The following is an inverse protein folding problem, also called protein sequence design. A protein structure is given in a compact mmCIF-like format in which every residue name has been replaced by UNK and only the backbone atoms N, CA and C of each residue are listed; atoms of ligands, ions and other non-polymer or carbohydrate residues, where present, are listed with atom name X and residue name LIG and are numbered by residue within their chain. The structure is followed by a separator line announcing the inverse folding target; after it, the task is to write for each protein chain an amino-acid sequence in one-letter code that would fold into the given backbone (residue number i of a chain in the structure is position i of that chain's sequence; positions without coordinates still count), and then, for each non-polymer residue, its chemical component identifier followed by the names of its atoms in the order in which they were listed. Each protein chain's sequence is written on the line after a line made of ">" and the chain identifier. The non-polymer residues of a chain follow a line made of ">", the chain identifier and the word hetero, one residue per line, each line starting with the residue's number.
data_IF_820070751991
#
_entry.id   IF_820070751991
#
_cell.length_a   1.000
_cell.length_b   1.000
_cell.length_c   1.000
_cell.angle_alpha   90.00
_cell.angle_beta   90.00
_cell.angle_gamma   90.00
#
_symmetry.space_group_name_H-M   'P 1'
#
loop_
_entity.id
_entity.type
_entity.pdbx_description
1 polymer ?
#
# COMPACT_ATOMS: atom_id res chain seq x y z
N UNK A 1 -2.07 50.15 15.59
CA UNK A 1 -2.88 49.69 16.19
C UNK A 1 -3.92 48.71 15.55
N UNK A 2 -3.39 47.43 15.41
CA UNK A 2 -4.56 46.22 14.95
C UNK A 2 -5.43 45.18 15.87
N UNK A 3 -6.50 45.98 16.59
CA UNK A 3 -7.19 44.68 17.05
C UNK A 3 -7.52 43.76 16.76
N UNK A 4 -6.79 42.72 16.98
CA UNK A 4 -7.22 41.13 16.65
C UNK A 4 -8.38 40.82 17.17
N UNK A 5 -9.48 40.83 16.64
CA UNK A 5 -10.74 39.91 16.91
C UNK A 5 -10.39 38.70 16.78
N UNK A 6 -10.34 38.10 18.12
CA UNK A 6 -10.82 36.32 17.78
C UNK A 6 -11.88 36.31 18.01
N UNK A 7 -12.63 35.68 17.11
CA UNK A 7 -14.35 35.24 17.05
C UNK A 7 -14.04 33.85 16.62
N UNK A 8 -14.40 33.40 18.16
CA UNK A 8 -15.17 31.81 19.06
C UNK A 8 -16.21 31.87 18.24
N UNK A 9 -16.88 30.93 17.67
CA UNK A 9 -18.10 30.74 16.74
C UNK A 9 -18.51 29.69 17.87
N UNK A 10 -19.02 30.03 19.08
CA UNK A 10 -19.44 29.01 20.50
C UNK A 10 -20.98 28.35 19.89
N UNK A 11 -21.20 28.33 19.47
CA UNK A 11 -22.60 28.13 18.89
C UNK A 11 -22.66 26.35 18.65
N UNK A 12 -21.70 25.80 17.85
CA UNK A 12 -21.28 24.59 17.69
C UNK A 12 -20.96 23.94 18.86
N UNK A 13 -19.77 24.47 19.23
CA UNK A 13 -18.98 23.45 20.41
C UNK A 13 -19.73 23.34 21.43
N UNK A 14 -21.02 24.31 22.27
CA UNK A 14 -22.18 24.57 23.26
C UNK A 14 -22.59 23.03 23.26
N UNK A 15 -23.30 23.13 21.34
CA UNK A 15 -24.38 22.02 21.59
C UNK A 15 -24.29 20.45 21.59
N UNK A 16 -22.30 20.90 20.88
CA UNK A 16 -21.74 19.30 20.99
C UNK A 16 -21.68 18.81 22.43
N UNK A 17 -21.10 19.80 23.51
CA UNK A 17 -21.01 19.95 24.70
C UNK A 17 -21.99 19.53 25.39
N UNK A 18 -22.80 20.04 25.31
CA UNK A 18 -24.48 19.69 25.77
C UNK A 18 -24.42 18.42 26.09
N UNK A 19 -24.60 18.40 24.48
CA UNK A 19 -25.21 16.24 24.30
C UNK A 19 -23.96 15.44 24.79
N UNK A 20 -22.89 15.83 24.96
CA UNK A 20 -22.37 14.44 25.56
C UNK A 20 -21.85 14.93 26.95
N UNK A 21 -21.99 16.45 27.46
CA UNK A 21 -21.76 16.38 29.16
C UNK A 21 -21.77 15.78 29.90
N UNK A 22 -22.77 14.01 29.98
CA UNK A 22 -23.19 13.63 30.97
C UNK A 22 -22.26 12.52 30.79
N UNK A 23 -21.82 12.42 29.53
CA UNK A 23 -20.95 11.17 28.99
C UNK A 23 -19.87 11.59 29.31
N UNK A 24 -18.90 13.02 28.87
CA UNK A 24 -17.55 13.17 29.23
C UNK A 24 -17.55 13.31 30.89
N UNK A 25 -18.69 13.84 31.74
CA UNK A 25 -18.82 14.11 33.26
C UNK A 25 -18.38 12.51 33.81
N UNK A 26 -19.29 11.05 33.15
CA UNK A 26 -18.82 9.85 34.04
C UNK A 26 -17.62 9.31 33.41
N UNK A 27 -16.81 9.71 32.58
CA UNK A 27 -15.84 9.34 32.10
C UNK A 27 -14.62 9.50 33.06
N UNK A 28 -14.53 10.92 32.85
CA UNK A 28 -14.01 12.48 34.11
C UNK A 28 -13.60 11.50 35.50
N UNK A 29 -14.93 10.44 36.09
CA UNK A 29 -15.07 9.96 37.45
C UNK A 29 -14.73 8.76 37.14
N UNK A 30 -14.24 8.18 36.31
CA UNK A 30 -13.34 6.91 36.20
C UNK A 30 -12.16 7.19 35.43
N UNK A 31 -12.12 7.70 35.20
CA UNK A 31 -10.24 7.98 34.69
C UNK A 31 -9.47 9.08 35.35
N UNK A 32 -9.92 10.09 36.51
CA UNK A 32 -8.93 10.86 37.18
C UNK A 32 -8.65 11.78 36.51
N UNK A 33 -8.73 13.07 36.32
CA UNK A 33 -8.35 13.91 35.79
C UNK A 33 -8.23 14.01 34.03
N UNK A 34 -9.12 14.53 33.47
CA UNK A 34 -9.21 15.72 32.17
C UNK A 34 -9.87 16.70 32.42
N UNK A 35 -9.88 17.93 32.31
CA UNK A 35 -10.45 18.87 32.76
C UNK A 35 -10.56 19.67 31.48
N UNK A 36 -11.45 19.53 30.49
CA UNK A 36 -11.21 20.53 29.48
C UNK A 36 -12.27 21.96 30.20
N UNK A 37 -11.12 22.76 30.13
CA UNK A 37 -12.02 24.36 30.14
C UNK A 37 -12.45 24.98 29.03
N UNK A 38 -13.01 25.55 28.72
CA UNK A 38 -14.00 25.87 27.27
C UNK A 38 -13.72 27.67 27.85
N UNK A 39 -12.76 28.11 27.30
CA UNK A 39 -12.79 29.83 28.13
C UNK A 39 -13.96 30.40 27.08
N UNK A 40 -15.05 31.13 28.06
CA UNK A 40 -16.06 31.54 27.27
C UNK A 40 -15.38 33.42 27.27
N UNK A 41 -14.66 33.64 27.06
CA UNK A 41 -13.75 34.81 27.32
C UNK A 41 -13.18 35.10 26.04
N UNK A 42 -14.26 36.41 25.27
CA UNK A 42 -13.11 36.92 24.26
C UNK A 42 -12.23 37.92 25.11
N UNK A 43 -10.75 37.36 24.72
CA UNK A 43 -10.02 38.13 25.75
C UNK A 43 -9.69 39.21 24.60
N UNK A 44 -9.66 40.36 25.31
CA UNK A 44 -9.42 41.90 24.67
C UNK A 44 -7.67 42.32 24.12
N UNK A 45 -7.41 42.05 24.92
CA UNK A 45 -5.79 41.94 25.19
C UNK A 45 -5.05 40.94 25.47
N UNK A 46 -3.95 40.39 24.22
CA UNK A 46 -3.32 38.91 24.26
C UNK A 46 -2.52 39.30 25.71
N UNK A 47 -1.67 40.46 25.95
CA UNK A 47 -0.90 40.90 27.28
C UNK A 47 -1.48 39.35 28.52
N UNK A 48 -2.70 39.59 28.42
CA UNK A 48 -3.20 39.33 30.03
C UNK A 48 -3.61 37.68 29.62
N UNK A 49 -3.81 37.63 28.56
CA UNK A 49 -4.29 35.89 27.84
C UNK A 49 -3.10 34.66 28.64
N UNK A 50 -1.87 34.64 28.96
CA UNK A 50 -1.04 33.73 29.36
C UNK A 50 -1.74 34.11 31.23
N UNK A 51 -1.20 35.23 31.62
CA UNK A 51 -1.81 35.47 33.27
C UNK A 51 -3.02 35.07 33.71
N UNK A 52 -3.86 35.20 32.99
CA UNK A 52 -5.44 34.58 32.65
C UNK A 52 -5.02 32.77 32.91
N UNK A 53 -4.52 32.24 32.05
CA UNK A 53 -4.19 30.71 32.29
C UNK A 53 -3.44 30.42 33.47
N UNK A 54 -2.62 31.01 33.76
CA UNK A 54 -1.78 30.50 34.90
C UNK A 54 -2.62 30.75 36.09
N UNK A 55 -3.37 31.28 36.20
CA UNK A 55 -4.55 31.80 37.54
C UNK A 55 -5.49 31.15 37.20
N UNK A 56 -6.25 30.54 36.15
CA UNK A 56 -7.17 29.47 36.00
C UNK A 56 -6.71 27.89 36.43
N UNK A 57 -5.67 27.73 36.39
CA UNK A 57 -4.99 26.71 36.22
C UNK A 57 -5.39 25.98 35.03
N UNK A 58 -5.36 26.24 33.68
CA UNK A 58 -5.67 25.72 32.31
C UNK A 58 -4.40 24.70 32.04
N UNK A 59 -5.08 23.46 31.82
CA UNK A 59 -3.69 22.77 31.05
C UNK A 59 -3.69 22.50 29.63
N UNK A 60 -4.60 23.11 28.77
CA UNK A 60 -4.73 23.00 27.56
C UNK A 60 -5.37 23.98 26.98
N UNK A 61 -4.89 24.99 25.53
CA UNK A 61 -5.76 26.47 25.45
C UNK A 61 -5.80 26.06 23.83
N UNK A 62 -6.86 26.11 22.93
CA UNK A 62 -7.29 25.90 21.83
C UNK A 62 -7.72 27.27 21.14
N UNK A 63 -6.19 27.85 19.99
CA UNK A 63 -6.17 29.26 19.30
C UNK A 63 -7.25 29.05 18.54
N UNK A 64 -8.03 29.39 17.89
CA UNK A 64 -9.24 29.79 16.76
C UNK A 64 -8.86 30.74 15.97
N UNK A 65 -7.81 30.71 14.85
CA UNK A 65 -7.55 32.14 14.38
C UNK A 65 -8.35 32.23 12.44
N UNK A 66 -9.50 33.77 12.52
CA UNK A 66 -10.54 33.47 11.44
C UNK A 66 -9.58 34.21 10.46
N UNK A 67 -9.52 33.25 9.31
CA UNK A 67 -9.07 34.23 8.01
C UNK A 67 -7.53 34.30 8.16
N UNK A 68 -7.29 35.47 7.15
CA UNK A 68 -5.53 36.00 7.08
C UNK A 68 -4.82 36.23 8.48
N UNK A 69 -4.94 35.84 9.04
CA UNK A 69 -4.63 36.17 10.53
C UNK A 69 -2.90 35.91 10.60
N UNK A 70 -1.89 36.55 10.62
CA UNK A 70 -0.47 35.99 10.97
C UNK A 70 -0.46 35.01 12.19
N UNK A 71 0.13 34.11 12.04
CA UNK A 71 0.55 32.98 12.93
C UNK A 71 0.97 33.69 14.10
N UNK A 72 0.52 33.34 15.73
CA UNK A 72 0.64 33.94 16.79
C UNK A 72 1.72 33.87 17.42
N UNK A 73 3.09 33.53 16.66
CA UNK A 73 4.65 32.74 17.08
C UNK A 73 4.36 33.47 18.83
N UNK A 74 4.09 34.83 19.44
CA UNK A 74 4.27 35.34 20.67
C UNK A 74 3.50 35.08 21.35
N UNK A 75 2.39 34.26 20.96
CA UNK A 75 0.82 33.77 22.13
C UNK A 75 1.39 32.34 22.17
N UNK A 76 1.76 31.63 21.33
CA UNK A 76 2.46 30.41 21.42
C UNK A 76 3.26 30.19 22.41
N UNK A 77 4.36 31.14 22.24
CA UNK A 77 5.74 31.03 23.23
C UNK A 77 4.83 31.01 24.48
N UNK A 78 4.21 32.49 24.82
CA UNK A 78 3.58 32.66 26.33
C UNK A 78 3.54 31.82 26.77
N UNK A 79 2.29 30.92 26.39
CA UNK A 79 1.32 30.10 26.61
C UNK A 79 2.12 29.09 26.95
N UNK A 80 3.51 27.80 26.09
CA UNK A 80 3.86 26.70 26.36
C UNK A 80 5.36 27.31 27.18
N UNK A 81 5.85 28.30 27.64
CA UNK A 81 6.65 29.00 28.52
C UNK A 81 5.77 28.58 30.18
N UNK A 82 4.29 28.59 29.91
CA UNK A 82 3.84 28.18 31.11
C UNK A 82 3.60 26.88 31.40
N UNK A 83 4.08 25.93 30.67
CA UNK A 83 3.58 24.67 30.67
C UNK A 83 2.55 24.27 29.71
N UNK A 84 1.61 25.12 29.33
CA UNK A 84 -0.25 24.50 28.69
C UNK A 84 0.18 24.12 27.18
N UNK A 85 -0.25 23.48 27.15
CA UNK A 85 -0.74 22.82 25.85
C UNK A 85 -1.43 23.53 24.52
N UNK A 86 -0.62 24.23 23.66
CA UNK A 86 -1.19 24.69 22.68
C UNK A 86 -1.82 24.18 21.18
N UNK A 87 -3.12 23.75 21.14
CA UNK A 87 -3.87 24.02 20.07
C UNK A 87 -3.95 25.24 18.54
N UNK A 88 -3.44 24.72 17.75
CA UNK A 88 -3.79 26.39 16.98
C UNK A 88 -4.59 25.24 15.90
N UNK A 89 -5.93 25.77 15.54
CA UNK A 89 -6.48 25.30 14.47
C UNK A 89 -5.87 26.58 13.03
N UNK A 90 -5.70 24.88 12.53
CA UNK A 90 -4.54 25.52 11.29
C UNK A 90 -5.89 25.89 9.95
N UNK A 91 -6.75 25.16 9.62
CA UNK A 91 -7.44 25.82 8.87
C UNK A 91 -9.04 24.87 9.31
N UNK A 92 -10.16 24.81 8.54
CA UNK A 92 -11.49 24.17 8.92
C UNK A 92 -11.32 23.29 7.53
N UNK A 93 -10.95 21.94 7.92
CA UNK A 93 -10.42 20.90 6.46
C UNK A 93 -11.77 19.89 6.66
N UNK A 94 -12.19 19.78 5.62
CA UNK A 94 -13.35 19.15 5.26
C UNK A 94 -12.54 17.57 4.72
N UNK A 95 -13.32 16.49 5.77
CA UNK A 95 -12.58 14.95 5.52
C UNK A 95 -12.86 14.41 4.30
N UNK A 96 -12.16 14.34 3.33
CA UNK A 96 -12.04 13.27 2.45
C UNK A 96 -12.41 12.01 2.22
N UNK A 97 -13.09 11.37 2.05
CA UNK A 97 -14.06 9.80 2.40
C UNK A 97 -12.85 8.68 2.03
N UNK A 98 -12.23 8.26 2.85
CA UNK A 98 -11.72 7.03 2.28
C UNK A 98 -10.17 6.82 2.03
N UNK A 99 -9.55 8.48 2.93
CA UNK A 99 -8.17 9.08 2.60
C UNK A 99 -7.99 9.62 4.07
N UNK A 100 -6.36 8.80 4.11
CA UNK A 100 -6.06 9.41 5.69
C UNK A 100 -5.65 10.76 5.64
N UNK A 101 -5.90 11.35 6.43
CA UNK A 101 -5.13 13.32 6.69
C UNK A 101 -4.46 13.36 7.77
N UNK A 102 -3.09 14.01 7.77
CA UNK A 102 -2.30 13.67 8.95
C UNK A 102 -1.53 15.41 8.92
N UNK A 103 -0.99 15.64 10.00
CA UNK A 103 0.07 16.88 9.94
C UNK A 103 1.06 16.60 9.84
N UNK A 104 2.21 17.01 9.05
CA UNK A 104 3.79 16.95 9.11
C UNK A 104 4.36 18.38 8.35
N UNK A 105 5.36 17.96 8.52
CA UNK A 105 6.65 19.10 8.15
C UNK A 105 7.11 18.55 6.67
N UNK A 106 7.02 19.26 5.58
CA UNK A 106 7.72 19.48 4.10
C UNK A 106 8.65 21.11 3.86
N UNK A 107 9.72 20.33 4.73
CA UNK A 107 11.11 21.76 4.54
C UNK A 107 10.58 22.86 5.63
N UNK A 108 10.58 23.84 5.98
CA UNK A 108 9.60 24.73 6.43
C UNK A 108 8.25 24.93 6.96
N UNK A 109 7.16 24.44 6.31
CA UNK A 109 6.32 24.22 5.90
C UNK A 109 5.72 23.60 6.64
N UNK A 110 4.67 23.72 7.84
CA UNK A 110 3.66 22.39 8.06
C UNK A 110 2.37 22.26 7.41
N UNK A 111 2.02 21.01 7.18
CA UNK A 111 1.14 20.92 5.63
C UNK A 111 0.02 20.02 6.40
N UNK A 112 -0.89 19.90 5.46
CA UNK A 112 -1.85 18.90 5.60
C UNK A 112 -2.41 17.75 4.81
N UNK A 113 -1.13 16.71 5.21
CA UNK A 113 -0.96 15.46 3.38
C UNK A 113 -2.35 14.87 3.90
N UNK A 114 -2.63 14.53 2.94
CA UNK A 114 -3.99 13.37 2.32
C UNK A 114 -3.43 12.38 1.40
N UNK A 115 -3.50 11.12 1.88
CA UNK A 115 -3.06 10.17 1.65
C UNK A 115 -4.04 9.02 1.33
N UNK A 116 -4.04 7.91 0.17
CA UNK A 116 -4.53 6.65 0.53
C UNK A 116 -4.41 6.00 1.60
N UNK A 117 -2.88 5.76 2.47
CA UNK A 117 -2.56 4.78 3.98
C UNK A 117 -1.38 6.22 4.00
N UNK A 118 -1.15 6.01 5.24
CA UNK A 118 -0.24 6.61 6.28
C UNK A 118 0.54 5.35 6.45
N UNK A 119 2.06 5.46 6.49
CA UNK A 119 3.05 4.07 6.57
C UNK A 119 4.09 5.54 7.41
N UNK A 120 4.22 4.80 8.61
CA UNK A 120 5.52 5.67 9.17
C UNK A 120 6.35 5.10 9.23
N UNK A 121 7.95 5.88 8.97
CA UNK A 121 9.38 5.75 8.56
C UNK A 121 9.54 4.18 9.25
N UNK A 122 9.29 4.03 10.27
CA UNK A 122 9.30 2.57 11.69
C UNK A 122 9.14 1.03 10.47
N UNK A 123 7.19 1.58 10.51
CA UNK A 123 6.48 0.72 9.51
C UNK A 123 7.73 0.18 8.24
N UNK A 124 8.08 1.28 7.59
CA UNK A 124 8.65 0.86 5.99
C UNK A 124 10.14 0.48 6.17
N UNK A 125 10.36 0.77 7.21
CA UNK A 125 11.78 0.04 7.71
C UNK A 125 11.74 -1.37 7.70
N UNK A 126 11.11 -1.60 8.70
CA UNK A 126 10.10 -3.25 9.18
C UNK A 126 9.93 -3.80 7.61
N UNK A 127 9.40 -3.52 6.97
CA UNK A 127 8.95 -4.15 5.69
C UNK A 127 10.24 -4.24 4.70
N UNK A 128 11.35 -3.13 4.63
CA UNK A 128 12.23 -3.08 3.78
C UNK A 128 13.61 -4.32 4.51
N UNK A 129 13.47 -4.21 5.89
CA UNK A 129 13.99 -5.89 6.81
C UNK A 129 13.41 -6.67 6.27
N UNK A 130 12.35 -6.92 5.93
CA UNK A 130 11.47 -8.35 6.16
C UNK A 130 12.05 -8.31 4.56
N UNK A 131 11.48 -7.83 4.04
CA UNK A 131 12.03 -7.90 2.04
C UNK A 131 13.62 -8.61 2.10
N UNK A 132 14.55 -8.03 2.74
CA UNK A 132 16.00 -8.15 2.56
C UNK A 132 15.83 -9.70 3.39
N UNK A 133 15.81 -9.97 4.39
CA UNK A 133 15.70 -11.32 4.87
C UNK A 133 14.75 -12.33 4.08
N UNK A 134 13.97 -12.23 3.53
CA UNK A 134 13.11 -13.20 2.97
C UNK A 134 13.74 -13.11 1.41
N UNK A 135 14.10 -11.67 1.07
CA UNK A 135 15.08 -12.09 -0.22
C UNK A 135 16.23 -12.84 -0.41
N UNK A 136 16.96 -12.57 0.60
CA UNK A 136 18.22 -13.56 1.06
C UNK A 136 17.88 -14.89 1.49
N UNK A 137 17.18 -14.91 1.59
CA UNK A 137 16.39 -16.82 1.80
C UNK A 137 15.78 -17.49 0.51
N UNK A 138 15.23 -16.19 0.10
CA UNK A 138 14.44 -16.68 -1.67
C UNK A 138 15.61 -17.14 -2.60
N UNK A 139 16.63 -15.40 -2.92
CA UNK A 139 17.61 -16.05 -3.49
C UNK A 139 18.73 -17.55 -2.86
N UNK A 140 18.85 -17.71 -2.04
CA UNK A 140 19.55 -19.08 -1.75
C UNK A 140 18.72 -20.03 -2.14
N UNK A 141 17.54 -20.28 -2.20
CA UNK A 141 16.53 -21.41 -2.45
C UNK A 141 16.98 -21.12 -3.73
N UNK A 142 16.19 -19.99 -4.68
CA UNK A 142 16.62 -19.76 -6.16
C UNK A 142 17.79 -20.57 -6.66
N UNK A 143 18.79 -20.65 -5.81
CA UNK A 143 20.49 -21.10 -6.17
C UNK A 143 20.15 -22.25 -6.20
N UNK A 144 19.66 -23.43 -5.07
CA UNK A 144 19.39 -24.40 -5.26
C UNK A 144 18.78 -25.04 -6.31
N UNK A 145 17.35 -24.61 -6.36
CA UNK A 145 16.77 -24.91 -7.56
C UNK A 145 17.40 -24.26 -8.87
N UNK A 146 18.65 -23.63 -9.02
CA UNK A 146 18.85 -23.34 -10.40
C UNK A 146 19.92 -24.70 -10.50
N UNK A 147 20.52 -25.07 -9.92
CA UNK A 147 21.04 -26.73 -9.95
C UNK A 147 20.40 -28.09 -11.14
N UNK A 148 19.20 -27.81 -10.44
CA UNK A 148 18.29 -28.96 -11.09
C UNK A 148 17.38 -28.32 -11.86
N UNK A 149 16.81 -27.15 -12.04
CA UNK A 149 15.71 -26.68 -13.05
C UNK A 149 16.81 -26.28 -14.26
N UNK A 150 17.82 -25.41 -14.00
CA UNK A 150 18.89 -25.32 -15.39
C UNK A 150 19.36 -26.17 -16.34
N UNK A 151 19.55 -27.41 -15.88
CA UNK A 151 20.32 -28.59 -16.52
C UNK A 151 18.37 -29.12 -17.51
N UNK A 152 17.25 -29.49 -16.51
CA UNK A 152 15.94 -29.54 -17.35
C UNK A 152 15.42 -28.93 -18.37
N UNK A 153 15.68 -27.66 -18.23
CA UNK A 153 14.99 -26.16 -18.95
C UNK A 153 15.86 -26.35 -20.47
N UNK A 154 17.31 -26.59 -20.57
CA UNK A 154 18.32 -26.49 -20.87
C UNK A 154 18.25 -27.44 -22.01
N UNK A 155 18.10 -28.69 -21.20
CA UNK A 155 17.98 -30.18 -22.56
C UNK A 155 16.43 -30.57 -23.24
N UNK A 156 15.69 -29.42 -22.22
CA UNK A 156 14.09 -29.28 -23.54
C UNK A 156 13.99 -28.52 -24.17
N UNK A 157 14.67 -27.38 -23.90
CA UNK A 157 14.91 -26.41 -24.74
C UNK A 157 16.16 -25.32 -25.07
N UNK A 158 17.11 -25.81 -25.76
CA UNK A 158 18.86 -24.90 -25.70
C UNK A 158 18.13 -23.73 -25.75
N UNK A 159 19.07 -22.82 -24.74
CA UNK A 159 19.01 -21.09 -24.73
C UNK A 159 19.46 -20.72 -23.30
N UNK A 160 18.60 -19.49 -23.46
CA UNK A 160 19.14 -18.95 -21.93
C UNK A 160 18.12 -19.17 -21.04
N UNK A 161 18.70 -19.70 -19.51
CA UNK A 161 17.74 -20.37 -18.42
C UNK A 161 16.95 -19.13 -17.92
N UNK A 162 17.32 -18.41 -17.59
CA UNK A 162 16.49 -16.84 -17.71
C UNK A 162 15.52 -16.00 -18.54
N UNK A 163 14.43 -15.64 -18.03
CA UNK A 163 13.85 -14.66 -18.53
C UNK A 163 13.66 -13.49 -17.87
N UNK A 164 13.39 -12.11 -18.66
CA UNK A 164 13.58 -11.36 -17.78
C UNK A 164 12.47 -10.27 -18.99
N UNK A 165 11.04 -9.91 -18.18
CA UNK A 165 10.31 -9.05 -19.19
C UNK A 165 10.08 -7.70 -18.10
N UNK A 166 10.08 -6.66 -18.68
CA UNK A 166 9.67 -5.33 -18.42
C UNK A 166 8.44 -4.94 -17.85
N UNK A 167 8.16 -5.04 -16.59
CA UNK A 167 7.52 -4.60 -16.12
C UNK A 167 7.17 -3.29 -15.30
N UNK A 168 5.82 -2.51 -15.04
CA UNK A 168 5.50 -1.66 -14.37
C UNK A 168 5.56 -1.30 -12.79
N UNK A 169 6.50 -0.83 -12.15
CA UNK A 169 6.69 -0.76 -10.73
C UNK A 169 6.22 0.69 -10.13
N UNK A 170 6.63 0.53 -8.93
CA UNK A 170 5.70 2.27 -8.13
C UNK A 170 5.89 3.14 -8.83
N UNK A 171 4.98 4.01 -8.80
CA UNK A 171 4.90 5.13 -9.69
C UNK A 171 5.21 4.93 -10.91
N UNK A 172 5.14 4.00 -11.62
CA UNK A 172 5.01 4.12 -13.32
C UNK A 172 6.74 3.66 -13.46
N UNK A 173 7.93 3.45 -12.54
CA UNK A 173 9.10 3.29 -12.76
C UNK A 173 9.25 1.62 -13.25
N UNK A 174 9.92 1.46 -14.66
CA UNK A 174 9.70 0.51 -15.16
C UNK A 174 10.79 -0.46 -14.87
N UNK A 175 11.12 -1.58 -14.61
CA UNK A 175 11.98 -2.65 -14.32
C UNK A 175 11.85 -4.39 -14.92
N UNK A 176 13.19 -5.15 -14.80
CA UNK A 176 13.19 -6.32 -15.49
C UNK A 176 12.75 -6.96 -14.06
N UNK A 177 11.61 -7.73 -14.69
CA UNK A 177 11.10 -8.32 -13.25
C UNK A 177 11.97 -9.98 -14.02
N UNK A 178 12.66 -10.85 -13.15
CA UNK A 178 13.32 -12.25 -13.40
C UNK A 178 12.55 -13.31 -13.34
N UNK A 179 12.63 -14.76 -14.06
CA UNK A 179 11.98 -15.80 -13.94
C UNK A 179 12.93 -16.63 -14.58
N UNK A 180 12.17 -18.02 -13.82
CA UNK A 180 13.13 -19.56 -14.60
C UNK A 180 12.27 -19.01 -16.38
N UNK A 181 12.84 -19.59 -17.37
CA UNK A 181 12.21 -19.92 -18.51
C UNK A 181 11.61 -21.10 -18.51
N UNK A 182 10.14 -20.80 -18.61
CA UNK A 182 9.19 -21.53 -18.69
C UNK A 182 8.71 -22.20 -20.41
N UNK A 183 9.06 -21.01 -21.20
CA UNK A 183 8.31 -21.05 -22.45
C UNK A 183 9.28 -20.93 -23.63
N UNK A 184 9.29 -21.38 -24.75
CA UNK A 184 10.20 -21.75 -25.98
C UNK A 184 10.51 -20.08 -25.95
N UNK A 185 11.16 -20.02 -26.83
CA UNK A 185 12.02 -18.51 -26.92
C UNK A 185 10.84 -17.84 -28.02
N UNK A 186 9.75 -18.33 -29.13
CA UNK A 186 8.84 -17.78 -30.03
C UNK A 186 7.34 -17.81 -29.46
N UNK A 187 7.45 -17.65 -27.99
CA UNK A 187 6.46 -17.73 -27.61
C UNK A 187 5.53 -16.24 -27.54
N UNK A 188 6.38 -15.37 -27.42
CA UNK A 188 5.66 -13.80 -27.49
C UNK A 188 5.28 -13.43 -29.27
N UNK A 189 5.59 -14.12 -30.21
CA UNK A 189 5.33 -14.11 -31.64
C UNK A 189 3.98 -14.75 -31.51
N UNK A 190 4.22 -16.20 -31.10
CA UNK A 190 2.66 -17.37 -31.09
C UNK A 190 1.62 -16.66 -30.34
N UNK A 191 1.81 -15.99 -29.37
CA UNK A 191 1.03 -14.91 -28.70
C UNK A 191 -0.60 -14.43 -29.67
N UNK A 192 0.04 -14.32 -30.28
CA UNK A 192 -1.18 -13.11 -31.48
C UNK A 192 -1.75 -13.96 -32.23
N UNK A 193 -1.11 -15.23 -32.27
CA UNK A 193 -2.23 -16.27 -32.73
C UNK A 193 -3.00 -17.03 -32.48
N UNK A 194 -2.87 -17.45 -30.54
CA UNK A 194 -3.28 -18.09 -29.60
C UNK A 194 -4.56 -17.13 -29.26
N UNK A 195 -4.39 -15.77 -29.49
CA UNK A 195 -5.42 -14.74 -28.64
C UNK A 195 -6.69 -14.76 -28.72
N UNK A 196 -7.34 -15.55 -29.47
CA UNK A 196 -8.65 -16.03 -30.21
C UNK A 196 -8.63 -17.32 -29.80
N UNK A 197 -8.21 -17.77 -29.02
CA UNK A 197 -8.47 -18.86 -27.78
C UNK A 197 -8.72 -18.62 -26.24
N UNK A 198 -8.23 -16.80 -26.27
CA UNK A 198 -8.29 -16.31 -25.19
C UNK A 198 -9.64 -17.15 -24.19
N UNK A 199 -9.64 -17.40 -23.10
CA UNK A 199 -10.69 -17.87 -22.37
C UNK A 199 -11.46 -16.83 -21.75
N UNK A 200 -10.56 -15.41 -21.73
CA UNK A 200 -11.16 -14.60 -20.83
C UNK A 200 -11.59 -13.71 -21.47
N UNK A 201 -11.95 -13.47 -22.49
CA UNK A 201 -12.34 -12.72 -23.84
C UNK A 201 -11.63 -11.39 -23.50
N UNK A 202 -10.54 -10.92 -22.76
CA UNK A 202 -10.28 -9.56 -21.65
C UNK A 202 -8.92 -9.18 -22.52
N UNK A 203 -8.72 -8.20 -23.06
CA UNK A 203 -7.33 -7.61 -23.34
C UNK A 203 -6.21 -7.43 -22.34
N UNK A 204 -7.16 -7.14 -21.09
CA UNK A 204 -6.01 -6.97 -19.73
C UNK A 204 -5.39 -8.48 -19.31
N UNK A 205 -5.86 -9.54 -19.58
CA UNK A 205 -5.89 -10.70 -19.17
C UNK A 205 -5.68 -11.96 -20.21
N UNK A 206 -4.64 -12.76 -20.18
CA UNK A 206 -4.25 -14.21 -21.33
C UNK A 206 -4.56 -14.92 -20.28
N UNK A 207 -5.15 -16.17 -21.06
CA UNK A 207 -6.00 -17.54 -20.25
C UNK A 207 -6.01 -18.36 -21.34
N UNK A 208 -4.83 -19.55 -21.31
CA UNK A 208 -5.15 -20.78 -22.04
C UNK A 208 -5.64 -21.95 -20.98
N UNK A 209 -5.94 -23.17 -21.33
CA UNK A 209 -6.29 -24.48 -20.39
C UNK A 209 -4.97 -25.02 -20.83
N UNK A 210 -4.32 -25.07 -22.11
CA UNK A 210 -3.17 -26.06 -22.65
C UNK A 210 -2.49 -24.79 -23.49
N UNK A 211 -1.51 -24.40 -22.76
CA UNK A 211 -0.39 -23.50 -23.70
C UNK A 211 0.59 -23.96 -24.49
N UNK A 212 0.38 -24.00 -25.61
CA UNK A 212 1.75 -25.08 -26.21
C UNK A 212 3.00 -24.20 -26.37
N UNK A 213 3.19 -22.94 -25.84
CA UNK A 213 4.01 -22.32 -25.61
C UNK A 213 5.14 -22.56 -24.43
N UNK A 214 4.68 -23.52 -23.77
CA UNK A 214 5.11 -23.73 -22.69
C UNK A 214 6.28 -25.44 -23.12
N UNK A 215 7.38 -25.06 -22.18
CA UNK A 215 8.68 -26.19 -22.71
C UNK A 215 7.82 -27.17 -22.34
N UNK A 216 7.75 -28.25 -23.46
CA UNK A 216 7.64 -29.16 -23.37
C UNK A 216 6.52 -29.82 -23.48
N UNK A 217 5.68 -28.81 -23.61
CA UNK A 217 3.87 -29.30 -24.02
C UNK A 217 3.59 -29.39 -24.87
N UNK A 218 2.93 -30.74 -25.54
CA UNK A 218 2.86 -31.20 -26.95
C UNK A 218 1.21 -31.91 -27.10
N UNK A 219 0.42 -31.63 -28.21
CA UNK A 219 -0.51 -32.20 -28.77
C UNK A 219 -0.27 -33.22 -29.40
N UNK A 220 -0.61 -34.57 -28.74
CA UNK A 220 -0.41 -35.96 -29.18
C UNK A 220 -1.32 -36.20 -30.92
N UNK A 221 -1.05 -37.12 -31.61
CA UNK A 221 -1.72 -37.36 -33.35
C UNK A 221 -3.20 -37.53 -32.58
N UNK A 222 -3.24 -37.92 -31.09
CA UNK A 222 -4.54 -38.46 -30.75
C UNK A 222 -5.24 -37.73 -29.95
N UNK A 223 -5.13 -36.33 -30.11
CA UNK A 223 -5.58 -34.86 -29.75
C UNK A 223 -5.59 -35.45 -28.18
N UNK A 224 -4.40 -36.12 -27.46
CA UNK A 224 -4.19 -35.95 -25.98
C UNK A 224 -3.22 -35.17 -25.75
N UNK A 225 -3.34 -34.21 -24.46
CA UNK A 225 -2.14 -33.31 -24.40
C UNK A 225 -1.47 -33.80 -23.26
N UNK A 226 -0.02 -33.62 -23.68
CA UNK A 226 0.93 -34.25 -22.63
C UNK A 226 1.57 -32.33 -22.20
N UNK A 227 1.79 -32.63 -20.86
CA UNK A 227 2.51 -31.74 -19.97
C UNK A 227 4.03 -31.99 -20.01
N UNK A 228 4.62 -30.65 -19.85
CA UNK A 228 6.44 -30.77 -20.07
C UNK A 228 6.89 -30.41 -18.82
N UNK A 229 8.15 -29.98 -18.81
CA UNK A 229 8.96 -29.31 -17.66
C UNK A 229 8.76 -28.03 -17.15
N UNK A 230 8.17 -27.13 -18.45
CA UNK A 230 7.66 -25.95 -18.58
C UNK A 230 6.23 -26.45 -17.93
N UNK A 231 5.55 -26.62 -17.68
CA UNK A 231 4.34 -26.87 -16.77
C UNK A 231 4.78 -27.33 -15.24
N UNK A 232 5.43 -27.79 -15.44
CA UNK A 232 5.77 -28.47 -13.95
C UNK A 232 6.29 -27.05 -13.30
N UNK A 233 6.86 -26.58 -14.08
CA UNK A 233 7.90 -25.23 -13.17
C UNK A 233 6.87 -24.28 -13.34
N UNK A 234 5.82 -24.10 -14.15
CA UNK A 234 4.94 -23.06 -13.93
C UNK A 234 3.65 -23.27 -12.21
N UNK A 235 3.54 -24.57 -12.31
CA UNK A 235 2.49 -25.05 -11.48
C UNK A 235 3.16 -25.11 -9.85
N UNK A 236 4.50 -25.26 -9.88
CA UNK A 236 4.89 -25.16 -8.54
C UNK A 236 5.32 -23.82 -8.11
N UNK A 237 4.87 -23.07 -9.48
CA UNK A 237 5.74 -21.48 -8.83
C UNK A 237 7.04 -21.26 -8.96
N UNK A 238 7.78 -22.59 -9.27
CA UNK A 238 9.61 -22.29 -8.96
C UNK A 238 10.08 -21.21 -10.08
N UNK A 239 8.98 -20.71 -11.77
CA UNK A 239 9.14 -20.01 -12.55
C UNK A 239 9.46 -19.06 -11.23
N UNK A 240 9.18 -18.37 -10.19
CA UNK A 240 8.78 -17.30 -10.07
C UNK A 240 10.02 -16.76 -9.07
N UNK A 241 10.99 -17.67 -8.16
CA UNK A 241 11.85 -17.47 -7.49
C UNK A 241 12.81 -16.61 -7.89
N UNK A 242 13.43 -16.61 -9.07
CA UNK A 242 14.14 -15.21 -9.40
C UNK A 242 14.32 -13.83 -9.52
N UNK A 243 12.29 -13.60 -8.74
CA UNK A 243 11.77 -12.50 -8.64
C UNK A 243 12.31 -12.09 -7.33
N UNK A 244 13.26 -12.86 -6.26
CA UNK A 244 13.80 -12.55 -4.84
C UNK A 244 14.97 -11.86 -5.16
N UNK A 245 15.80 -11.40 -6.18
CA UNK A 245 16.72 -10.91 -6.94
C UNK A 245 15.72 -9.57 -7.08
N UNK A 246 14.87 -9.67 -7.51
CA UNK A 246 14.77 -7.97 -7.93
C UNK A 246 13.70 -7.17 -6.54
N UNK A 247 13.74 -8.42 -5.24
CA UNK A 247 13.29 -7.39 -3.98
C UNK A 247 14.14 -7.41 -3.47
N UNK A 248 15.56 -7.82 -3.40
CA UNK A 248 16.98 -7.53 -2.85
C UNK A 248 17.31 -6.28 -3.55
N UNK A 249 17.16 -6.15 -4.75
CA UNK A 249 17.32 -4.91 -5.32
C UNK A 249 16.95 -3.85 -5.50
N UNK A 250 15.28 -3.95 -4.67
CA UNK A 250 14.46 -2.96 -4.55
C UNK A 250 13.22 -2.59 -5.45
N UNK A 251 13.83 -3.40 -6.92
CA UNK A 251 11.97 -3.15 -7.31
C UNK A 251 11.25 -3.62 -7.00
N UNK A 252 11.58 -4.69 -6.24
CA UNK A 252 9.79 -5.74 -5.73
C UNK A 252 9.50 -5.76 -4.33
N UNK A 253 8.81 -6.19 -3.44
CA UNK A 253 8.76 -6.12 -2.39
C UNK A 253 8.43 -7.81 -2.58
N UNK A 254 8.29 -8.36 -1.15
CA UNK A 254 7.61 -9.76 -0.93
C UNK A 254 6.15 -9.90 -1.33
N UNK A 255 5.69 -9.03 -0.94
CA UNK A 255 4.09 -8.68 -0.41
C UNK A 255 4.44 -6.94 -0.99
N UNK A 256 3.32 -6.80 -2.02
CA UNK A 256 2.63 -5.79 -2.97
C UNK A 256 1.16 -6.66 -3.87
N UNK A 257 1.50 -5.74 -4.94
CA UNK A 257 0.39 -5.34 -5.73
C UNK A 257 0.94 -6.29 -7.01
N UNK A 258 0.50 -7.04 -8.10
CA UNK A 258 0.70 -7.61 -9.06
C UNK A 258 1.46 -6.98 -10.16
N UNK A 259 2.87 -6.61 -10.47
CA UNK A 259 3.69 -6.00 -11.41
C UNK A 259 2.80 -5.87 -12.50
N UNK A 260 2.46 -5.29 -13.19
CA UNK A 260 1.71 -4.96 -14.61
C UNK A 260 2.55 -5.19 -15.77
N UNK A 261 1.94 -5.61 -16.77
CA UNK A 261 2.78 -5.41 -17.77
C UNK A 261 2.68 -4.14 -18.54
N UNK A 262 3.61 -3.31 -19.25
CA UNK A 262 3.21 -1.98 -20.36
C UNK A 262 2.21 -2.04 -20.92
N UNK A 263 1.73 -2.92 -21.89
CA UNK A 263 0.53 -3.03 -22.61
C UNK A 263 -0.66 -2.67 -21.75
N UNK A 264 -1.03 -3.69 -20.24
CA UNK A 264 -1.95 -3.69 -19.66
C UNK A 264 -1.84 -2.15 -18.80
N UNK A 265 -0.88 -1.41 -18.62
CA UNK A 265 -1.04 -0.06 -18.39
C UNK A 265 -1.46 0.95 -19.52
N UNK A 266 -1.44 0.63 -20.55
CA UNK A 266 -2.02 1.53 -21.88
C UNK A 266 -3.54 1.73 -21.39
N UNK A 267 -4.18 0.62 -20.53
CA UNK A 267 -5.47 0.85 -20.62
C UNK A 267 -5.94 0.59 -19.08
N UNK A 268 -4.94 1.41 -18.18
CA UNK A 268 -5.53 1.85 -17.02
C UNK A 268 -6.43 3.06 -17.02
N UNK A 269 -7.37 2.58 -16.69
CA UNK A 269 -7.99 4.36 -16.00
C UNK A 269 -7.51 4.95 -14.73
N UNK A 270 -7.68 6.23 -14.56
CA UNK A 270 -7.45 7.10 -13.02
C UNK A 270 -7.51 5.93 -12.32
N UNK A 271 -8.27 5.28 -11.82
CA UNK A 271 -8.54 4.26 -10.08
C UNK A 271 -7.62 3.13 -10.31
N UNK A 272 -7.58 2.74 -11.76
CA UNK A 272 -6.35 1.41 -12.29
C UNK A 272 -4.85 1.70 -11.03
N UNK A 273 -4.31 2.87 -11.37
CA UNK A 273 -3.60 3.78 -11.10
C UNK A 273 -3.04 3.79 -9.72
N UNK A 274 -4.16 3.66 -8.88
CA UNK A 274 -3.66 3.28 -7.70
C UNK A 274 -2.71 2.28 -7.31
N UNK A 275 -3.08 1.29 -7.92
CA UNK A 275 -2.41 0.17 -8.19
C UNK A 275 -0.74 0.14 -8.13
N UNK A 276 -0.22 1.24 -8.51
CA UNK A 276 1.38 1.76 -8.52
C UNK A 276 1.44 2.75 -7.60
N UNK A 277 1.01 2.77 -7.03
CA UNK A 277 1.56 3.68 -5.55
C UNK A 277 2.20 2.89 -4.34
N UNK A 278 2.40 1.50 -4.78
CA UNK A 278 3.24 1.02 -3.86
C UNK A 278 4.46 0.33 -4.95
N UNK A 279 5.22 -0.86 -3.83
CA UNK A 279 5.95 -1.70 -4.71
C UNK A 279 5.59 -2.47 -5.11
N UNK A 280 5.47 -3.24 -5.90
CA UNK A 280 4.90 -4.45 -6.60
C UNK A 280 5.28 -5.21 -5.41
N UNK A 281 4.75 -6.89 -5.67
CA UNK A 281 5.02 -7.87 -4.68
C UNK A 281 5.17 -9.19 -5.84
N UNK A 282 6.17 -10.40 -4.83
CA UNK A 282 5.80 -11.41 -5.61
C UNK A 282 4.87 -11.99 -5.50
N UNK A 283 3.96 -11.91 -4.25
CA UNK A 283 2.91 -12.26 -3.40
C UNK A 283 2.28 -11.12 -3.43
N UNK A 284 0.85 -11.06 -3.16
CA UNK A 284 -0.16 -9.73 -2.78
C UNK A 284 -1.51 -10.60 -1.98
N UNK A 285 -2.76 -9.44 -1.96
CA UNK A 285 -4.23 -9.60 -1.18
C UNK A 285 -4.96 -10.46 -2.29
N UNK A 286 -4.23 -10.21 -3.82
CA UNK A 286 -5.94 -10.70 -4.85
C UNK A 286 -5.33 -12.05 -4.70
N UNK A 287 -3.77 -12.33 -4.93
CA UNK A 287 -3.23 -13.91 -5.09
C UNK A 287 -3.56 -14.63 -4.41
N UNK A 288 -4.15 -14.18 -2.73
CA UNK A 288 -4.16 -14.93 -1.37
C UNK A 288 -6.11 -15.24 -1.33
N UNK A 289 -6.37 -14.21 -2.01
CA UNK A 289 -7.85 -14.20 -2.26
C UNK A 289 -9.12 -15.12 -3.11
N UNK A 290 -8.20 -15.82 -3.92
CA UNK A 290 -8.75 -16.82 -4.85
C UNK A 290 -8.10 -16.40 -6.56
N UNK A 291 -7.02 -15.74 -6.61
CA UNK A 291 -5.94 -16.33 -8.01
C UNK A 291 -6.77 -16.38 -9.20
N UNK A 292 -6.15 -17.58 -9.42
CA UNK A 292 -7.46 -18.03 -10.99
C UNK A 292 -8.64 -18.22 -10.90
N UNK A 293 -9.51 -17.90 -9.77
CA UNK A 293 -10.71 -17.32 -9.70
C UNK A 293 -11.59 -16.19 -10.01
N UNK A 294 -10.56 -15.38 -9.92
CA UNK A 294 -10.84 -14.08 -10.26
C UNK A 294 -10.57 -13.52 -11.43
N UNK A 295 -11.85 -13.54 -12.34
CA UNK A 295 -11.40 -13.16 -13.85
C UNK A 295 -12.14 -11.82 -14.18
N UNK A 296 -12.54 -11.23 -13.03
CA UNK A 296 -12.79 -9.30 -12.81
C UNK A 296 -11.64 -8.91 -12.60
N UNK A 297 -11.32 -7.91 -13.39
CA UNK A 297 -10.21 -6.90 -13.51
C UNK A 297 -10.56 -5.98 -12.12
N UNK A 298 -11.83 -5.20 -12.52
CA UNK A 298 -12.06 -4.39 -11.22
C UNK A 298 -12.23 -5.48 -9.92
N UNK A 299 -12.27 -6.13 -9.46
CA UNK A 299 -12.10 -6.81 -8.38
C UNK A 299 -10.78 -7.28 -8.11
N UNK A 300 -9.81 -7.44 -8.93
CA UNK A 300 -8.02 -7.62 -8.51
C UNK A 300 -7.71 -5.92 -8.20
N UNK A 301 -8.81 -4.95 -8.90
CA UNK A 301 -8.16 -3.64 -8.38
C UNK A 301 -9.00 -3.32 -7.11
N UNK A 302 -9.77 -3.67 -6.67
CA UNK A 302 -10.73 -3.73 -5.30
C UNK A 302 -9.55 -4.29 -4.10
N UNK A 303 -9.10 -5.56 -4.43
CA UNK A 303 -8.70 -6.28 -3.41
C UNK A 303 -7.16 -5.59 -3.53
N UNK A 304 -6.44 -5.39 -4.37
CA UNK A 304 -5.23 -3.96 -4.73
C UNK A 304 -5.27 -3.28 -3.58
N UNK A 305 -6.75 -1.97 -4.03
CA UNK A 305 -6.51 -0.66 -3.32
C UNK A 305 -6.87 -1.18 -1.83
N UNK A 306 -7.44 -2.22 -1.33
CA UNK A 306 -7.87 -2.41 -0.16
C UNK A 306 -7.08 -2.63 1.04
N UNK A 307 -5.75 -3.55 0.10
CA UNK A 307 -4.46 -3.99 0.29
C UNK A 307 -3.72 -2.20 0.91
N UNK A 308 -3.68 -1.73 0.14
CA UNK A 308 -2.63 -0.40 -0.20
C UNK A 308 -3.24 0.33 1.07
N UNK A 309 -4.40 0.74 0.91
CA UNK A 309 -5.80 1.28 1.88
C UNK A 309 -5.44 1.10 3.70
N UNK A 310 -5.00 -0.48 4.14
CA UNK A 310 -5.62 -1.45 4.90
C UNK A 310 -3.79 -1.47 5.71
N UNK A 311 -3.10 -1.34 4.65
CA UNK A 311 -1.74 -1.89 5.20
C UNK A 311 -1.10 -1.55 6.29
N UNK A 312 -0.72 -2.14 6.94
CA UNK A 312 0.14 -2.39 7.95
C UNK A 312 1.35 -4.08 8.09
N UNK A 313 2.29 -3.65 8.61
CA UNK A 313 3.46 -5.02 8.94
C UNK A 313 2.68 -6.33 9.23
N UNK A 314 1.21 -6.36 10.44
CA UNK A 314 -0.01 -7.70 10.45
C UNK A 314 -0.29 -7.93 8.98
N UNK A 315 -0.81 -7.46 8.84
CA UNK A 315 -1.14 -7.29 7.21
C UNK A 315 -0.42 -8.26 6.30
N UNK A 316 0.50 -7.92 5.84
CA UNK A 316 2.00 -8.31 5.15
C UNK A 316 2.08 -10.02 5.76
N UNK A 317 2.43 -9.89 7.13
CA UNK A 317 2.47 -11.68 8.26
C UNK A 317 1.53 -12.51 7.62
N UNK A 318 0.19 -11.93 7.78
CA UNK A 318 -0.98 -12.19 7.43
C UNK A 318 -0.82 -13.11 5.53
N UNK A 319 -0.75 -12.10 4.81
CA UNK A 319 -0.67 -12.66 3.46
C UNK A 319 0.01 -13.54 3.44
N UNK A 320 1.70 -13.05 3.76
CA UNK A 320 2.53 -14.49 3.84
C UNK A 320 2.30 -15.76 3.72
N UNK A 321 1.61 -16.06 5.62
CA UNK A 321 1.07 -17.59 5.58
C UNK A 321 0.27 -18.21 4.97
N UNK A 322 -0.66 -16.76 4.47
CA UNK A 322 -1.82 -17.68 3.38
C UNK A 322 -1.12 -18.14 1.87
N UNK A 323 -0.07 -17.08 1.50
CA UNK A 323 0.62 -17.45 0.61
C UNK A 323 1.28 -19.06 0.76
N UNK A 324 1.86 -19.21 1.94
CA UNK A 324 2.55 -20.37 1.91
C UNK A 324 1.26 -21.61 1.77
N UNK A 325 0.20 -21.34 2.70
CA UNK A 325 -0.83 -22.34 2.90
C UNK A 325 -1.19 -22.27 1.37
N UNK A 326 -1.58 -21.74 0.39
CA UNK A 326 -2.12 -21.60 -1.05
C UNK A 326 -0.91 -22.57 -2.10
N UNK A 327 0.12 -22.32 -1.46
CA UNK A 327 1.13 -23.22 -1.93
C UNK A 327 1.04 -24.79 -1.61
N UNK A 328 0.93 -24.85 -0.51
CA UNK A 328 1.23 -26.14 -0.22
C UNK A 328 -0.12 -26.69 -0.46
N UNK A 329 -1.72 -25.76 -0.44
CA UNK A 329 -2.76 -26.51 -0.83
C UNK A 329 -3.01 -27.02 -2.33
N UNK A 330 -1.97 -26.77 -3.25
CA UNK A 330 -2.17 -26.07 -4.58
C UNK A 330 -3.41 -25.73 -5.05
N UNK A 331 -3.87 -24.60 -3.82
CA UNK A 331 -4.87 -24.22 -4.45
C UNK A 331 -5.17 -23.14 -5.41
N UNK A 332 -5.45 -23.70 -6.67
CA UNK A 332 -5.21 -21.91 -7.93
C UNK A 332 -3.73 -22.14 -8.67
N UNK A 333 -3.48 -23.64 -8.55
CA UNK A 333 -1.93 -23.92 -9.66
C UNK A 333 -2.71 -23.96 -11.23
N UNK A 334 -1.99 -22.98 -11.74
CA UNK A 334 -2.57 -23.23 -13.16
C UNK A 334 -2.65 -24.45 -13.85
#
# INVERSE_FOLDING_TARGET
>A
MSILSINVNFSVIGRALKRNFITIFMMSIILGCLSFVVIDYVVANMENAAEYVCKEWIDEVLIVTSGVVPYPKELIEQFTETGVTVHLNLAKVQSVPGKKQFVEKVGDYTVLTTSINYASTRDLMLKRLMDIAGGLVGCLITGILFIFVAPAIYIASPGPIFFAQERVGKNGKRFKMYKFRSMYMDAEERKAELMKDNKLGDEKMFKLDFDPRVIGNKILPDGTHKTGIGDFIRRTSIDEFPQFFNVLKGDMSIIGTRPPLISETNFYELHHRARLAIKPGITGMWQVSGRSDITDFEEVVRLDKEYITDWNIGLDIKILFKTVMVVLRKDGSM
#
